data_IF_122142331559
#
_entry.id   IF_122142331559
#
_cell.length_a   1.000
_cell.length_b   1.000
_cell.length_c   1.000
_cell.angle_alpha   90.00
_cell.angle_beta   90.00
_cell.angle_gamma   90.00
#
_symmetry.space_group_name_H-M   'P 1'
#
loop_
_entity.id
_entity.type
_entity.pdbx_description
1 polymer ?
#
# COMPACT_ATOMS: atom_id res chain seq x y z
N UNK A 1 10.90 -14.37 -7.27
CA UNK A 1 9.64 -14.56 -8.17
C UNK A 1 8.63 -13.22 -7.78
N UNK A 2 8.77 -12.11 -8.54
CA UNK A 2 8.00 -11.20 -8.44
C UNK A 2 6.56 -11.39 -8.74
N UNK A 3 5.56 -12.35 -8.27
CA UNK A 3 4.61 -12.08 -8.52
C UNK A 3 3.88 -10.88 -9.42
N UNK A 4 3.33 -10.91 -10.66
CA UNK A 4 2.41 -9.79 -11.29
C UNK A 4 1.65 -9.30 -9.88
N UNK A 5 1.66 -7.73 -9.58
CA UNK A 5 0.83 -7.17 -8.96
C UNK A 5 -0.48 -6.84 -9.50
N UNK A 6 -1.80 -7.98 -8.99
CA UNK A 6 -2.95 -7.40 -9.31
C UNK A 6 -3.67 -6.40 -9.34
N UNK A 7 -4.03 -5.58 -9.81
CA UNK A 7 -4.86 -4.63 -9.69
C UNK A 7 -5.35 -4.68 -8.14
N UNK A 8 -4.72 -3.55 -7.12
CA UNK A 8 -5.07 -3.95 -6.23
C UNK A 8 -6.70 -2.85 -5.99
N UNK A 9 -7.73 -3.84 -5.68
CA UNK A 9 -9.08 -3.46 -5.96
C UNK A 9 -9.28 -2.17 -4.50
N UNK A 10 -8.60 -1.12 -4.55
CA UNK A 10 -8.53 0.00 -3.90
C UNK A 10 -9.47 0.44 -2.79
N UNK A 11 -10.89 0.32 -3.31
CA UNK A 11 -12.25 0.40 -3.29
C UNK A 11 -12.96 -0.61 -1.96
N UNK A 12 -12.41 -1.61 -2.19
CA UNK A 12 -12.77 -2.87 -1.59
C UNK A 12 -11.76 -2.56 -0.01
N UNK A 13 -10.49 -2.36 -0.71
CA UNK A 13 -8.97 -2.42 0.75
C UNK A 13 -9.76 -1.20 1.43
N UNK A 14 -9.99 0.22 1.10
CA UNK A 14 -10.38 1.20 2.13
C UNK A 14 -11.56 0.32 2.82
N UNK A 15 -12.53 -0.11 2.31
CA UNK A 15 -13.86 -0.39 3.05
C UNK A 15 -13.60 -1.64 4.03
N UNK A 16 -12.50 -2.30 3.36
CA UNK A 16 -12.11 -3.37 4.89
C UNK A 16 -11.53 -2.50 5.83
N UNK A 17 -10.48 -1.62 5.79
CA UNK A 17 -9.81 -0.89 6.75
C UNK A 17 -10.64 0.29 7.24
N UNK A 18 -11.25 0.43 7.40
CA UNK A 18 -12.02 1.19 7.44
C UNK A 18 -12.78 0.38 8.79
N UNK A 19 -12.99 -0.22 8.90
CA UNK A 19 -14.24 -1.42 9.19
C UNK A 19 -13.01 -2.03 10.50
N UNK A 20 -11.50 -2.34 9.92
CA UNK A 20 -10.72 -2.74 10.67
C UNK A 20 -10.28 -1.86 11.63
N UNK A 21 -10.12 -0.58 11.46
CA UNK A 21 -9.35 0.22 11.98
C UNK A 21 -10.27 0.69 13.12
N UNK A 22 -11.76 0.66 12.72
CA UNK A 22 -12.81 1.51 13.58
C UNK A 22 -12.90 2.98 13.03
N UNK A 23 -13.05 3.45 11.86
CA UNK A 23 -12.59 4.80 11.42
C UNK A 23 -13.81 4.99 11.10
N UNK A 24 -14.43 6.26 10.88
CA UNK A 24 -15.55 7.23 10.27
C UNK A 24 -15.16 7.81 9.73
N UNK A 25 -15.43 7.61 8.39
CA UNK A 25 -15.18 8.33 7.01
C UNK A 25 -16.23 8.73 6.42
N UNK A 26 -16.87 9.54 5.59
CA UNK A 26 -17.22 10.54 5.09
C UNK A 26 -17.15 9.80 3.20
N UNK A 27 -17.93 10.04 2.29
CA UNK A 27 -17.70 9.81 1.14
C UNK A 27 -16.51 10.87 0.26
N UNK A 28 -16.80 12.28 0.38
CA UNK A 28 -15.48 12.62 0.37
C UNK A 28 -14.31 12.57 0.56
N UNK A 29 -14.15 11.84 2.08
CA UNK A 29 -12.90 11.25 2.50
C UNK A 29 -12.52 10.08 1.86
N UNK A 30 -13.18 9.18 1.32
CA UNK A 30 -13.22 7.82 0.73
C UNK A 30 -12.57 8.17 -0.70
N UNK A 31 -13.17 9.18 -1.65
CA UNK A 31 -12.70 9.45 -2.65
C UNK A 31 -11.83 10.11 -2.73
N UNK A 32 -11.19 11.04 -1.42
CA UNK A 32 -9.70 11.30 -1.28
C UNK A 32 -8.17 10.42 -0.87
N UNK A 33 -8.94 9.08 -0.73
CA UNK A 33 -7.92 8.36 0.08
C UNK A 33 -7.59 7.58 -1.05
N UNK A 34 -9.14 7.08 -1.84
CA UNK A 34 -8.81 6.33 -3.15
C UNK A 34 -7.60 7.37 -4.36
N UNK A 35 -7.97 8.52 -4.17
CA UNK A 35 -7.20 9.21 -5.32
C UNK A 35 -5.43 8.82 -4.82
N UNK A 36 -5.39 9.05 -3.80
CA UNK A 36 -4.10 9.31 -2.75
C UNK A 36 -3.35 7.61 -2.92
N UNK A 37 -4.30 7.02 -2.71
CA UNK A 37 -3.80 5.24 -2.66
C UNK A 37 -3.14 4.87 -3.90
N UNK A 38 -4.17 5.32 -4.88
CA UNK A 38 -3.65 4.78 -6.41
C UNK A 38 -2.37 5.98 -7.01
N UNK A 39 -2.10 6.72 -6.36
CA UNK A 39 -0.95 7.99 -6.67
C UNK A 39 -0.11 7.21 -5.99
N UNK A 40 -0.03 6.43 -4.83
CA UNK A 40 1.23 5.92 -4.18
C UNK A 40 1.25 4.88 -4.72
N UNK A 41 0.90 3.71 -5.14
CA UNK A 41 0.88 2.58 -5.90
C UNK A 41 1.57 2.63 -7.19
N UNK A 42 0.99 3.63 -7.85
CA UNK A 42 2.21 4.41 -9.07
C UNK A 42 2.94 4.50 -8.77
N UNK A 43 3.64 5.13 -7.65
CA UNK A 43 4.76 5.90 -7.13
C UNK A 43 5.73 4.23 -6.49
N UNK A 44 5.02 3.37 -5.91
CA UNK A 44 5.49 2.09 -5.56
C UNK A 44 5.98 1.34 -6.72
N UNK A 45 4.96 1.42 -7.64
CA UNK A 45 5.47 0.15 -9.03
C UNK A 45 6.73 0.15 -9.05
N UNK A 46 7.95 1.20 -9.35
CA UNK A 46 9.05 1.15 -9.34
C UNK A 46 10.12 0.06 -8.57
N UNK A 47 9.77 0.70 -7.06
CA UNK A 47 10.10 0.17 -6.15
C UNK A 47 9.88 -1.41 -5.91
N UNK A 48 8.75 -1.85 -6.15
CA UNK A 48 8.25 -3.10 -6.09
C UNK A 48 8.78 -4.09 -7.23
N UNK A 49 8.99 -3.36 -8.31
CA UNK A 49 9.69 -4.20 -9.74
C UNK A 49 10.82 -4.54 -9.64
N UNK A 50 11.78 -3.61 -8.78
CA UNK A 50 13.14 -4.17 -8.05
C UNK A 50 13.07 -5.46 -7.79
N UNK A 51 14.38 -6.32 -8.05
CA UNK A 51 14.70 -7.27 -7.62
C UNK A 51 15.13 -7.32 -6.26
N UNK A 52 14.56 -7.90 -5.38
CA UNK A 52 15.66 -8.00 -3.90
C UNK A 52 16.26 -9.33 -3.87
N UNK A 53 17.36 -9.24 -3.20
CA UNK A 53 18.14 -10.76 -2.91
C UNK A 53 17.64 -11.13 -1.63
N UNK A 54 17.95 -12.47 -1.76
CA UNK A 54 17.39 -12.88 -0.61
C UNK A 54 18.15 -12.47 1.10
N UNK A 55 19.42 -11.93 0.86
CA UNK A 55 20.08 -11.62 2.03
C UNK A 55 20.08 -10.27 2.24
N UNK A 56 18.85 -9.27 1.91
CA UNK A 56 18.53 -7.66 1.98
C UNK A 56 18.14 -7.26 3.33
N UNK A 57 19.45 -7.43 4.70
CA UNK A 57 19.05 -6.44 5.70
C UNK A 57 18.38 -5.46 5.49
N UNK A 58 17.14 -4.90 6.12
CA UNK A 58 16.38 -3.57 5.80
C UNK A 58 17.34 -2.63 6.98
N UNK A 59 17.36 -1.52 6.10
CA UNK A 59 18.13 -0.19 5.94
C UNK A 59 17.97 0.18 7.41
N UNK A 60 18.91 -0.20 8.73
CA UNK A 60 19.15 0.63 9.84
C UNK A 60 18.60 -0.30 10.94
N UNK A 61 19.25 -1.48 11.19
CA UNK A 61 19.16 -2.14 12.84
C UNK A 61 19.37 -1.09 13.31
N UNK A 62 17.87 -1.11 14.32
CA UNK A 62 18.02 0.12 15.54
C UNK A 62 18.75 -0.64 16.87
N UNK A 63 20.27 -0.12 16.72
CA UNK A 63 20.93 -0.94 18.31
C UNK A 63 20.02 -0.01 19.29
N UNK A 64 19.94 -0.87 20.19
CA UNK A 64 19.26 -0.59 21.59
C UNK A 64 20.51 -0.59 22.52
#
# INVERSE_FOLDING_TARGET
MNTPLVPADWTAYIRQMESMLELELDDARREALLAQFTRIAAMAGPLMAFPLDDRLDVAGVYKA
#
